data_IF_565787642793
#
_entry.id   IF_565787642793
#
_cell.length_a   1.000
_cell.length_b   1.000
_cell.length_c   1.000
_cell.angle_alpha   90.00
_cell.angle_beta   90.00
_cell.angle_gamma   90.00
#
_symmetry.space_group_name_H-M   'P 1'
#
loop_
_entity.id
_entity.type
_entity.pdbx_description
1 polymer ?
#
# COMPACT_ATOMS: atom_id res chain seq x y z
N UNK A 1 14.05 -6.33 -6.39
CA UNK A 1 12.64 -5.73 -7.73
C UNK A 1 13.20 -4.34 -6.73
N UNK A 2 13.21 -3.40 -7.27
CA UNK A 2 13.13 -2.10 -7.21
C UNK A 2 11.56 -1.18 -7.37
N UNK A 3 11.07 -0.91 -6.40
CA UNK A 3 9.85 -0.41 -6.89
C UNK A 3 9.35 1.33 -6.64
N UNK A 4 8.97 2.42 -7.15
CA UNK A 4 8.90 3.39 -7.05
C UNK A 4 8.59 4.12 -5.67
N UNK A 5 8.72 4.45 -4.97
CA UNK A 5 8.13 5.43 -3.39
C UNK A 5 6.66 5.59 -3.22
N UNK A 6 5.96 5.65 -4.85
CA UNK A 6 4.31 5.84 -4.99
C UNK A 6 3.93 5.12 -5.83
N UNK A 7 2.63 4.95 -5.28
CA UNK A 7 1.89 4.25 -6.56
C UNK A 7 0.74 5.20 -6.75
N UNK A 8 -0.44 5.49 -7.53
CA UNK A 8 -1.69 5.86 -7.94
C UNK A 8 -2.19 4.39 -7.83
N UNK A 9 -3.38 4.80 -7.62
CA UNK A 9 -4.77 4.07 -7.03
C UNK A 9 -4.79 2.84 -8.48
N UNK A 10 -3.99 3.04 -9.83
CA UNK A 10 -4.33 2.46 -10.90
C UNK A 10 -3.62 1.43 -10.64
N UNK A 11 -2.11 1.81 -10.58
CA UNK A 11 -0.52 1.40 -9.89
C UNK A 11 -0.75 -0.20 -9.27
N UNK A 12 -1.40 0.36 -7.98
CA UNK A 12 -2.29 -0.01 -6.91
C UNK A 12 -2.78 -1.75 -6.97
N UNK A 13 -3.79 -1.03 -8.17
CA UNK A 13 -4.72 -2.09 -8.27
C UNK A 13 -4.32 -3.17 -9.58
N UNK A 14 -3.45 -2.57 -10.72
CA UNK A 14 -2.64 -3.13 -11.39
C UNK A 14 -1.45 -4.44 -10.69
N UNK A 15 -0.38 -3.92 -10.09
CA UNK A 15 0.67 -4.51 -9.31
C UNK A 15 0.32 -5.48 -8.03
N UNK A 16 -1.37 -5.53 -7.43
CA UNK A 16 -2.02 -6.08 -6.83
C UNK A 16 -2.06 -7.52 -7.34
N UNK A 17 -2.96 -7.35 -8.47
CA UNK A 17 -3.45 -8.69 -8.90
C UNK A 17 -1.84 -9.41 -9.41
N UNK A 18 -1.21 -8.82 -10.62
CA UNK A 18 -0.15 -9.42 -11.00
C UNK A 18 0.73 -9.98 -9.56
N UNK A 19 1.48 -9.42 -8.81
CA UNK A 19 2.42 -9.98 -7.68
C UNK A 19 1.50 -10.82 -6.85
N UNK A 20 0.03 -10.72 -6.68
CA UNK A 20 -0.31 -11.35 -5.74
C UNK A 20 -0.96 -13.30 -6.43
N UNK A 21 -0.81 -12.93 -8.14
CA UNK A 21 -0.58 -14.02 -9.33
C UNK A 21 0.80 -14.99 -8.92
N UNK A 22 2.16 -14.23 -8.74
CA UNK A 22 3.25 -14.35 -8.51
C UNK A 22 3.34 -14.78 -6.91
N UNK A 23 2.60 -14.93 -5.87
CA UNK A 23 2.85 -15.38 -4.41
C UNK A 23 3.20 -14.29 -3.56
N UNK A 24 3.35 -12.92 -4.33
CA UNK A 24 3.45 -11.66 -3.35
C UNK A 24 2.16 -11.12 -2.69
N UNK A 25 2.62 -10.63 -1.35
CA UNK A 25 1.03 -9.93 -0.74
C UNK A 25 1.42 -8.74 -0.78
N UNK A 26 0.03 -7.76 -1.35
CA UNK A 26 0.29 -6.60 -1.49
C UNK A 26 -0.92 -6.35 -0.28
N UNK A 27 -0.80 -5.26 0.75
CA UNK A 27 -1.47 -4.66 2.01
C UNK A 27 -1.91 -3.37 1.06
N UNK A 28 -3.16 -2.81 1.55
CA UNK A 28 -3.01 -1.51 1.55
C UNK A 28 -3.25 -1.21 2.96
N UNK A 29 -2.63 0.11 3.17
CA UNK A 29 -2.00 0.00 5.01
C UNK A 29 -2.88 1.63 5.80
N UNK A 30 -4.04 1.27 6.63
CA UNK A 30 -4.74 2.38 6.74
C UNK A 30 -3.83 3.12 7.91
N UNK A 31 -3.46 4.48 8.00
CA UNK A 31 -2.67 5.34 8.92
C UNK A 31 -3.28 5.83 9.43
N UNK A 32 -4.59 6.02 9.68
CA UNK A 32 -5.44 7.19 10.12
C UNK A 32 -6.85 6.73 10.41
N UNK A 33 -6.70 5.02 10.51
CA UNK A 33 -8.09 4.58 11.22
C UNK A 33 -9.16 5.18 10.64
N UNK A 34 -9.40 5.28 9.65
CA UNK A 34 -10.32 5.96 8.69
C UNK A 34 -10.34 4.92 7.63
N UNK A 35 -10.53 3.89 6.93
CA UNK A 35 -10.53 3.05 6.23
C UNK A 35 -10.76 3.15 4.84
N UNK A 36 -10.35 2.81 3.42
CA UNK A 36 -11.25 3.67 2.50
C UNK A 36 -11.84 2.63 2.33
N UNK A 37 -13.47 2.93 1.43
CA UNK A 37 -14.47 2.56 1.58
C UNK A 37 -14.00 1.73 0.40
N UNK A 38 -14.81 0.36 0.52
CA UNK A 38 -14.82 -0.54 -0.55
C UNK A 38 -13.47 -1.15 -1.41
N UNK A 39 -12.64 -0.82 -0.18
CA UNK A 39 -10.89 -1.34 -0.08
C UNK A 39 -11.22 -2.07 0.72
N UNK A 40 -10.03 -3.35 0.36
CA UNK A 40 -9.25 -3.98 1.74
C UNK A 40 -8.24 -3.79 1.88
N UNK A 41 -8.11 -3.12 3.40
CA UNK A 41 -7.48 -2.46 3.80
C UNK A 41 -6.98 -2.77 4.89
N UNK A 42 -5.72 -2.74 5.59
CA UNK A 42 -5.57 -3.48 6.88
C UNK A 42 -4.74 -2.10 8.03
N UNK A 43 -5.24 -1.87 9.39
CA UNK A 43 -4.70 -0.69 10.16
C UNK A 43 -3.01 -1.05 10.59
N UNK A 44 -2.61 0.11 10.67
CA UNK A 44 -1.34 0.27 10.36
C UNK A 44 -1.15 0.12 12.11
N UNK A 45 -0.23 -1.76 12.06
CA UNK A 45 0.17 -2.22 13.45
C UNK A 45 1.31 -2.82 12.92
N UNK A 46 2.63 -2.25 13.54
CA UNK A 46 4.16 -2.56 13.45
C UNK A 46 4.56 -4.05 13.88
N UNK A 47 3.49 -4.66 14.93
CA UNK A 47 4.27 -5.55 15.66
C UNK A 47 3.32 -7.11 14.24
N UNK A 48 2.19 -6.81 13.82
CA UNK A 48 1.15 -7.65 12.90
C UNK A 48 1.97 -7.78 12.04
N UNK A 49 2.47 -6.31 11.07
CA UNK A 49 2.77 -6.18 9.62
C UNK A 49 4.77 -7.12 9.70
N UNK A 50 4.99 -6.79 10.83
CA UNK A 50 6.44 -7.49 10.76
C UNK A 50 6.37 -9.29 10.77
N UNK A 51 4.83 -9.72 10.95
CA UNK A 51 5.12 -10.87 10.54
C UNK A 51 4.41 -11.27 9.26
N UNK A 52 4.29 -10.35 8.70
CA UNK A 52 4.04 -10.61 7.38
C UNK A 52 5.28 -11.35 7.01
N UNK A 53 4.83 -12.51 5.59
CA UNK A 53 5.72 -12.89 4.66
C UNK A 53 6.62 -12.29 4.30
N UNK A 54 7.75 -12.25 4.08
CA UNK A 54 9.36 -11.82 3.82
C UNK A 54 9.33 -11.03 2.45
N UNK A 55 9.04 -9.95 1.74
CA UNK A 55 9.30 -9.46 0.41
C UNK A 55 7.85 -8.94 0.54
N UNK A 56 6.51 -9.31 1.25
CA UNK A 56 5.55 -8.65 0.58
C UNK A 56 5.58 -7.09 0.69
N UNK A 57 4.56 -6.41 0.41
CA UNK A 57 4.49 -4.88 -0.43
C UNK A 57 3.65 -4.34 0.48
N UNK A 58 3.89 -3.18 1.37
CA UNK A 58 3.09 -2.29 2.03
C UNK A 58 2.76 -1.16 0.87
N UNK A 59 1.74 -0.72 1.09
CA UNK A 59 1.19 0.83 0.56
C UNK A 59 0.65 1.15 1.64
N UNK A 60 1.04 2.34 2.61
CA UNK A 60 0.64 2.87 3.29
C UNK A 60 -0.13 4.38 2.69
N UNK A 61 -1.57 4.66 3.05
CA UNK A 61 -2.32 5.91 2.67
C UNK A 61 -2.60 6.66 4.10
N UNK A 62 -2.91 7.84 3.78
CA UNK A 62 -3.53 8.53 5.23
C UNK A 62 -4.59 9.52 3.94
N UNK A 63 -4.96 10.63 4.45
CA UNK A 63 -6.12 11.51 3.53
C UNK A 63 -5.42 11.85 2.33
N UNK A 64 -3.86 12.68 2.28
CA UNK A 64 -3.57 12.76 1.08
C UNK A 64 -1.92 12.55 0.57
N UNK A 65 -1.58 11.41 1.21
CA UNK A 65 -0.65 10.63 0.52
C UNK A 65 0.63 11.42 1.36
N UNK A 66 0.40 13.05 1.59
CA UNK A 66 1.73 13.49 2.07
C UNK A 66 2.55 13.22 3.25
N UNK A 67 1.34 12.47 4.70
CA UNK A 67 2.33 12.24 5.72
C UNK A 67 3.13 10.66 5.37
N UNK A 68 2.57 9.92 4.81
CA UNK A 68 3.27 8.70 4.19
C UNK A 68 4.27 8.73 3.72
N UNK A 69 4.22 9.31 2.49
CA UNK A 69 5.31 9.99 2.05
C UNK A 69 6.58 10.66 2.25
N UNK A 70 6.53 11.71 3.42
CA UNK A 70 7.00 12.21 4.15
C UNK A 70 7.85 11.07 4.94
N UNK A 71 7.18 10.17 5.49
CA UNK A 71 7.56 8.91 6.24
C UNK A 71 8.09 8.03 5.97
N UNK A 72 8.33 7.60 4.17
CA UNK A 72 8.41 6.44 3.70
C UNK A 72 9.74 5.87 4.24
N UNK A 73 10.92 6.85 4.78
CA UNK A 73 12.06 6.20 5.09
C UNK A 73 12.05 5.58 6.21
N UNK A 74 10.93 5.77 7.24
CA UNK A 74 10.80 5.75 8.63
C UNK A 74 10.23 4.18 8.78
N UNK A 75 8.89 4.07 7.44
CA UNK A 75 8.63 2.92 7.56
C UNK A 75 9.55 2.01 6.63
N UNK A 76 10.63 2.07 5.45
CA UNK A 76 11.55 1.70 5.10
C UNK A 76 12.32 0.75 6.24
N UNK A 77 13.23 1.64 7.12
CA UNK A 77 13.77 1.27 8.41
C UNK A 77 13.05 0.09 9.14
N UNK A 78 12.07 0.56 9.45
CA UNK A 78 10.96 -0.21 10.57
C UNK A 78 10.50 -1.74 10.08
N UNK A 79 10.53 -1.53 8.70
CA UNK A 79 10.06 -2.90 7.62
C UNK A 79 11.33 -3.25 6.55
N UNK A 80 12.41 -3.68 6.65
CA UNK A 80 13.36 -3.68 6.34
C UNK A 80 13.59 -4.88 5.47
N UNK A 81 12.42 -5.47 5.52
CA UNK A 81 12.15 -7.10 5.16
C UNK A 81 10.84 -7.12 3.93
N UNK A 82 10.31 -5.98 3.97
CA UNK A 82 9.55 -5.65 3.41
C UNK A 82 9.53 -4.78 1.97
N UNK A 83 8.68 -4.12 1.36
CA UNK A 83 8.66 -3.12 0.50
C UNK A 83 7.48 -2.19 0.91
N UNK A 84 8.21 -0.92 0.85
CA UNK A 84 7.31 0.48 1.67
C UNK A 84 7.25 1.18 0.53
N UNK A 85 5.78 1.68 0.26
CA UNK A 85 5.18 2.78 -0.65
C UNK A 85 4.09 3.58 -0.14
N UNK A 86 3.90 4.67 -0.72
CA UNK A 86 2.82 5.42 -0.04
C UNK A 86 2.18 5.92 -1.58
N UNK A 87 0.48 5.82 -1.00
CA UNK A 87 -0.40 6.05 -1.98
C UNK A 87 -0.25 7.23 -2.85
N UNK A 88 -0.02 7.75 -3.70
CA UNK A 88 -0.81 9.05 -3.98
C UNK A 88 -1.58 9.50 -3.91
N UNK A 89 -1.86 10.40 -3.70
CA UNK A 89 -2.94 10.92 -3.46
C UNK A 89 -3.98 10.83 -1.76
N UNK A 90 -3.30 9.97 -1.14
CA UNK A 90 -4.09 9.05 -0.23
C UNK A 90 -5.82 8.34 -0.19
N UNK A 91 -6.29 8.35 0.38
CA UNK A 91 -7.92 8.54 0.39
C UNK A 91 -9.02 9.14 -0.09
N UNK A 92 -8.54 10.63 -0.37
CA UNK A 92 -9.14 11.70 -0.72
C UNK A 92 -9.15 11.69 -2.59
N UNK A 93 -7.59 11.20 -3.21
CA UNK A 93 -7.85 10.45 -4.12
C UNK A 93 -8.26 9.36 -4.90
N UNK A 94 -9.21 8.54 -4.18
CA UNK A 94 -9.58 6.91 -4.10
C UNK A 94 -11.13 7.15 -5.05
N UNK A 95 -11.11 6.98 -6.35
CA UNK A 95 -12.14 6.43 -6.65
C UNK A 95 -13.21 5.10 -6.73
N UNK A 96 -14.00 5.19 -5.48
CA UNK A 96 -14.93 3.84 -5.19
C UNK A 96 -15.23 3.12 -6.46
N UNK A 97 -15.33 3.32 -7.72
CA UNK A 97 -15.84 3.23 -8.98
C UNK A 97 -14.64 2.51 -9.97
N UNK A 98 -13.35 2.12 -9.53
CA UNK A 98 -12.08 2.14 -10.25
C UNK A 98 -11.83 0.69 -10.04
N UNK A 99 -11.88 -0.17 -11.64
CA UNK A 99 -11.76 -1.40 -11.83
C UNK A 99 -10.71 -1.24 -12.79
N UNK A 100 -10.07 -2.06 -12.99
CA UNK A 100 -8.61 -2.59 -13.58
C UNK A 100 -8.89 -3.94 -14.59
N UNK A 101 -9.25 -4.04 -15.65
CA UNK A 101 -9.52 -4.87 -16.31
C UNK A 101 -8.36 -5.88 -16.59
N UNK A 102 -8.35 -7.61 -17.23
CA UNK A 102 -7.43 -7.83 -17.50
C UNK A 102 -7.29 -7.46 -19.21
N UNK A 103 -6.16 -7.41 -19.48
CA UNK A 103 -6.09 -7.24 -21.39
C UNK A 103 -5.87 -8.79 -22.01
#
# INVERSE_FOLDING_TARGET
MEFPNEWTQKEFLQNKKKLEAEGIEVLLIDTILSPIENADTIIYNPFELKNKPEGSIFVFYCDSGKATLNRLQEYKKKFPKHHCISLRGGRGYWRKSMTVFDD
#
